data_IF_229971617151
#
_entry.id   IF_229971617151
#
_cell.length_a   1.000
_cell.length_b   1.000
_cell.length_c   1.000
_cell.angle_alpha   90.00
_cell.angle_beta   90.00
_cell.angle_gamma   90.00
#
_symmetry.space_group_name_H-M   'P 1'
#
loop_
_entity.id
_entity.type
_entity.pdbx_description
1 polymer ?
#
# COMPACT_ATOMS: atom_id res chain seq x y z
N UNK A 1 -12.71 -1.71 0.47
CA UNK A 1 -12.03 -1.97 1.51
C UNK A 1 -10.52 -1.60 1.43
N UNK A 2 -9.47 -2.20 0.31
CA UNK A 2 -8.29 -1.70 0.12
C UNK A 2 -8.16 0.10 -0.31
N UNK A 3 -9.06 0.01 -0.99
CA UNK A 3 -8.88 1.97 -1.12
C UNK A 3 -8.93 2.81 0.17
N UNK A 4 -10.16 2.02 0.59
CA UNK A 4 -10.39 2.87 2.00
C UNK A 4 -9.19 3.06 3.04
N UNK A 5 -8.70 1.42 3.39
CA UNK A 5 -7.55 1.62 4.46
C UNK A 5 -6.29 2.65 3.62
N UNK A 6 -6.48 2.86 2.52
CA UNK A 6 -5.34 3.54 1.52
C UNK A 6 -5.43 4.83 2.23
N UNK A 7 -6.65 5.44 2.28
CA UNK A 7 -6.99 6.30 2.06
C UNK A 7 -6.86 7.19 3.89
N UNK A 8 -6.95 5.95 5.02
CA UNK A 8 -6.64 6.39 5.90
C UNK A 8 -5.50 6.28 6.18
N UNK A 9 -4.47 5.70 5.73
CA UNK A 9 -3.24 5.57 6.33
C UNK A 9 -2.64 7.02 5.89
N UNK A 10 -2.72 7.47 4.12
CA UNK A 10 -2.81 9.15 3.87
C UNK A 10 -3.14 10.01 4.94
N UNK A 11 -3.85 9.73 5.21
CA UNK A 11 -4.74 10.80 6.38
C UNK A 11 -3.82 10.69 7.66
N UNK A 12 -3.64 9.56 8.67
CA UNK A 12 -2.82 9.14 9.88
C UNK A 12 -1.42 9.47 9.41
N UNK A 13 -0.59 9.64 7.93
CA UNK A 13 0.85 10.13 7.66
C UNK A 13 0.59 11.36 7.81
N UNK A 14 -0.47 11.88 7.60
CA UNK A 14 -0.42 13.42 7.13
C UNK A 14 -0.64 14.06 8.72
N UNK A 15 -1.55 13.49 9.56
CA UNK A 15 -1.48 13.65 11.07
C UNK A 15 -0.33 13.87 11.58
N UNK A 16 0.60 12.49 11.39
CA UNK A 16 2.06 12.62 11.84
C UNK A 16 2.75 14.11 11.39
N UNK A 17 3.09 13.55 10.16
CA UNK A 17 3.37 15.13 9.58
C UNK A 17 3.31 16.44 10.45
N UNK A 18 2.18 16.68 10.18
CA UNK A 18 1.45 18.00 10.83
C UNK A 18 2.03 17.88 12.43
N UNK A 19 1.65 17.04 13.15
CA UNK A 19 1.63 17.07 14.55
C UNK A 19 3.41 17.33 14.81
N UNK A 20 4.07 16.93 14.34
CA UNK A 20 5.01 16.93 14.15
C UNK A 20 5.84 18.87 13.71
N UNK A 21 5.33 18.60 13.24
CA UNK A 21 5.83 20.25 12.56
C UNK A 21 5.03 21.59 13.35
N UNK A 22 3.64 21.44 13.79
CA UNK A 22 3.12 22.21 14.81
C UNK A 22 3.20 21.97 16.22
N UNK A 23 3.22 20.84 16.63
CA UNK A 23 3.59 20.63 18.15
C UNK A 23 4.75 20.66 18.71
N UNK A 24 4.87 21.29 20.01
CA UNK A 24 6.18 22.03 20.40
C UNK A 24 6.48 19.82 21.69
N UNK A 25 7.63 20.13 21.59
CA UNK A 25 8.58 19.16 22.34
C UNK A 25 7.83 18.33 23.73
N UNK A 26 7.17 17.25 23.72
CA UNK A 26 6.51 16.90 24.82
C UNK A 26 6.04 15.83 24.78
N UNK A 27 5.86 15.54 25.81
CA UNK A 27 5.09 13.70 25.95
C UNK A 27 3.86 13.41 25.36
N UNK A 28 2.36 14.66 25.38
CA UNK A 28 1.48 14.61 24.59
C UNK A 28 1.79 14.46 23.21
N UNK A 29 2.86 15.40 22.27
CA UNK A 29 3.01 15.23 20.96
C UNK A 29 3.55 13.62 20.48
N UNK A 30 4.23 12.74 22.05
CA UNK A 30 4.77 11.28 21.83
C UNK A 30 3.79 10.38 21.81
N UNK A 31 2.77 10.41 22.68
CA UNK A 31 2.17 9.68 22.99
C UNK A 31 0.99 9.49 21.46
N UNK A 32 0.57 11.11 20.91
CA UNK A 32 0.15 11.16 19.75
C UNK A 32 0.21 10.52 18.34
N UNK A 33 1.62 10.62 18.23
CA UNK A 33 2.14 9.71 17.11
C UNK A 33 2.74 8.64 17.21
N UNK A 34 2.92 7.85 18.56
CA UNK A 34 2.61 6.14 19.02
C UNK A 34 1.17 5.60 18.51
N UNK A 35 -0.30 6.47 19.14
CA UNK A 35 -0.86 6.36 18.92
C UNK A 35 -1.66 6.41 17.34
N UNK A 36 -0.98 7.52 16.52
CA UNK A 36 -1.11 7.37 14.87
C UNK A 36 -0.78 6.00 14.17
N UNK A 37 0.94 6.30 14.58
CA UNK A 37 1.37 5.00 14.41
C UNK A 37 0.94 3.97 14.48
N UNK A 38 0.51 3.02 15.97
CA UNK A 38 -0.28 2.05 15.85
C UNK A 38 -1.61 1.78 15.29
N UNK A 39 -2.27 2.89 14.60
CA UNK A 39 -3.23 3.11 13.85
C UNK A 39 -3.25 2.20 12.17
N UNK A 40 -2.04 3.37 12.33
CA UNK A 40 -1.26 2.83 10.57
C UNK A 40 -1.01 1.61 10.44
N UNK A 41 -0.34 1.26 11.27
CA UNK A 41 0.07 -0.92 11.44
C UNK A 41 -1.08 -1.49 11.22
N UNK A 42 -2.11 -1.39 11.96
CA UNK A 42 -3.15 -1.75 11.95
C UNK A 42 -4.10 -2.26 10.88
N UNK A 43 -4.04 -0.50 10.34
CA UNK A 43 -4.61 -0.94 8.74
C UNK A 43 -3.69 -1.83 7.63
N UNK A 44 -2.17 -0.96 7.86
CA UNK A 44 -1.70 -2.20 6.60
C UNK A 44 -1.55 -2.99 6.88
N UNK A 45 -1.39 -3.43 8.16
CA UNK A 45 -1.42 -5.47 8.11
C UNK A 45 -2.83 -5.53 7.99
N UNK A 46 -4.00 -5.22 8.50
CA UNK A 46 -5.19 -5.61 8.50
C UNK A 46 -5.93 -5.61 7.41
N UNK A 47 -5.45 -4.99 6.49
CA UNK A 47 -6.48 -4.88 5.18
C UNK A 47 -5.37 -4.62 4.10
N UNK A 48 -4.47 -4.03 3.54
CA UNK A 48 -3.60 -3.90 2.24
C UNK A 48 -2.69 -5.36 2.53
N UNK A 49 -2.11 -5.39 3.26
CA UNK A 49 -1.30 -6.65 3.67
C UNK A 49 -2.15 -8.26 2.79
N UNK A 50 -2.94 -8.86 3.61
CA UNK A 50 -3.71 -9.75 3.28
C UNK A 50 -4.26 -9.54 1.59
N UNK A 51 -4.89 -8.64 1.37
CA UNK A 51 -5.36 -8.54 0.04
C UNK A 51 -4.64 -8.27 -1.07
N UNK A 52 -3.49 -7.50 -0.62
CA UNK A 52 -2.07 -7.37 -1.71
C UNK A 52 -1.65 -9.26 -2.01
N UNK A 53 -1.43 -9.88 -1.16
CA UNK A 53 -1.09 -10.92 -1.42
C UNK A 53 -2.03 -12.18 -2.14
N UNK A 54 -3.19 -11.45 -1.93
CA UNK A 54 -4.74 -12.73 -2.43
C UNK A 54 -4.91 -11.76 -3.64
N UNK A 55 -4.63 -10.44 -4.05
CA UNK A 55 -4.75 -10.20 -5.38
C UNK A 55 -3.19 -10.72 -6.23
N UNK A 56 -2.17 -10.98 -5.70
CA UNK A 56 -1.03 -11.55 -6.41
C UNK A 56 -1.40 -13.20 -6.44
N UNK A 57 -1.60 -13.57 -5.99
CA UNK A 57 -2.42 -14.83 -6.42
C UNK A 57 -3.74 -15.14 -7.55
N UNK A 58 -4.41 -13.84 -7.69
CA UNK A 58 -5.19 -14.04 -8.38
C UNK A 58 -4.75 -13.51 -9.86
N UNK A 59 -3.99 -12.58 -9.81
CA UNK A 59 -3.69 -12.20 -11.04
C UNK A 59 -2.53 -13.21 -11.93
N UNK A 60 -1.91 -13.88 -11.06
CA UNK A 60 -0.75 -15.06 -11.70
C UNK A 60 -1.44 -16.13 -12.09
N UNK A 61 -1.24 -16.41 -13.35
CA UNK A 61 -2.02 -18.12 -13.57
C UNK A 61 -1.26 -18.99 -13.16
N UNK A 62 -1.69 -20.06 -13.47
CA UNK A 62 -1.15 -21.29 -12.27
C UNK A 62 0.37 -21.76 -12.43
N UNK A 63 0.06 -21.67 -13.94
CA UNK A 63 1.59 -21.90 -14.19
C UNK A 63 3.09 -22.05 -13.87
N UNK A 64 2.87 -20.17 -13.82
CA UNK A 64 4.00 -19.99 -13.28
C UNK A 64 4.13 -18.60 -12.10
N UNK A 65 3.18 -18.88 -11.24
CA UNK A 65 2.32 -18.24 -10.03
C UNK A 65 3.51 -18.21 -8.98
N UNK A 66 4.16 -19.63 -8.96
CA UNK A 66 5.39 -19.52 -7.78
C UNK A 66 6.48 -19.21 -8.06
N UNK A 67 7.00 -18.96 -9.54
CA UNK A 67 8.16 -18.04 -10.14
C UNK A 67 7.20 -16.40 -9.74
N UNK A 68 6.39 -15.63 -9.94
CA UNK A 68 6.09 -14.63 -10.40
C UNK A 68 5.56 -14.62 -8.79
N UNK A 69 5.46 -14.75 -7.89
CA UNK A 69 5.52 -14.73 -6.41
C UNK A 69 6.57 -14.84 -5.66
N UNK A 70 7.94 -15.17 -6.40
CA UNK A 70 9.12 -15.43 -5.53
C UNK A 70 10.22 -14.37 -5.92
N UNK A 71 9.84 -13.79 -6.90
CA UNK A 71 10.04 -12.23 -8.00
C UNK A 71 9.63 -11.16 -6.92
N UNK A 72 8.29 -11.11 -7.44
CA UNK A 72 7.73 -10.08 -6.47
C UNK A 72 8.03 -10.26 -4.78
N UNK A 73 7.79 -10.90 -4.23
CA UNK A 73 8.32 -11.07 -2.66
C UNK A 73 9.96 -10.66 -2.60
N UNK A 74 10.86 -10.80 -3.08
CA UNK A 74 12.18 -10.76 -3.60
C UNK A 74 12.15 -8.87 -3.83
N UNK A 75 11.71 -8.44 -4.68
CA UNK A 75 11.14 -6.82 -5.10
C UNK A 75 10.97 -6.40 -3.65
N UNK A 76 9.75 -7.16 -3.08
CA UNK A 76 9.18 -6.13 -1.87
C UNK A 76 10.56 -6.00 -0.76
N UNK A 77 10.85 -7.01 -0.54
CA UNK A 77 12.34 -7.16 0.70
C UNK A 77 13.14 -6.17 0.00
N UNK A 78 13.70 -6.30 -1.19
CA UNK A 78 14.54 -5.05 -1.15
C UNK A 78 13.82 -3.71 -0.87
N UNK A 79 12.74 -3.31 -1.57
CA UNK A 79 12.29 -2.61 -1.31
C UNK A 79 11.93 -1.79 0.42
N UNK A 80 11.86 -2.69 1.02
CA UNK A 80 11.55 -2.44 2.69
C UNK A 80 12.99 -2.21 2.94
N UNK A 81 14.03 -3.49 2.71
CA UNK A 81 15.54 -2.68 2.67
C UNK A 81 16.15 -1.61 2.21
N UNK A 82 15.27 -0.83 1.33
CA UNK A 82 15.60 0.72 0.84
C UNK A 82 15.11 1.14 2.22
N UNK A 83 13.35 1.43 2.24
CA UNK A 83 13.08 1.86 3.02
C UNK A 83 13.46 2.06 4.52
N UNK A 84 13.89 1.06 4.66
CA UNK A 84 14.70 0.95 6.35
C UNK A 84 15.86 1.98 6.55
N UNK A 85 17.06 2.00 4.86
CA UNK A 85 17.88 2.89 4.95
C UNK A 85 17.43 4.21 5.04
N UNK A 86 16.31 4.30 4.03
CA UNK A 86 15.51 5.83 3.51
C UNK A 86 15.51 6.69 4.61
N UNK A 87 14.47 5.77 5.73
CA UNK A 87 13.81 6.58 6.71
C UNK A 87 14.92 7.08 7.64
N UNK A 88 15.83 6.90 8.18
CA UNK A 88 17.12 7.17 9.19
C UNK A 88 17.78 8.24 8.47
N UNK A 89 17.83 8.36 7.71
CA UNK A 89 18.70 9.23 6.52
C UNK A 89 17.63 10.36 6.39
N UNK A 90 16.47 10.17 6.00
CA UNK A 90 15.79 11.00 5.90
C UNK A 90 15.23 12.18 7.35
N UNK A 91 14.34 11.09 8.75
CA UNK A 91 14.25 11.84 9.61
C UNK A 91 15.87 12.24 10.31
N UNK A 92 16.93 11.65 10.11
CA UNK A 92 18.27 12.60 10.51
C UNK A 92 18.61 13.97 9.51
N UNK A 93 18.12 14.37 8.47
CA UNK A 93 18.59 15.61 7.77
C UNK A 93 17.17 16.65 7.88
N UNK A 94 16.30 15.90 7.29
CA UNK A 94 14.68 16.76 7.30
C UNK A 94 13.85 16.92 8.60
N UNK A 95 14.83 15.76 9.61
CA UNK A 95 13.21 15.39 10.58
C UNK A 95 11.96 14.58 10.49
N UNK A 96 11.71 14.09 11.71
CA UNK A 96 10.56 13.47 11.58
C UNK A 96 9.04 13.83 10.48
N UNK A 97 8.84 15.02 10.86
CA UNK A 97 7.56 16.03 10.18
C UNK A 97 7.37 15.63 8.44
N UNK A 98 8.66 15.92 7.79
CA UNK A 98 8.96 15.94 6.44
C UNK A 98 9.64 14.30 5.98
N UNK A 99 9.96 13.94 7.39
CA UNK A 99 9.60 12.65 6.33
C UNK A 99 8.59 11.61 6.35
N UNK A 100 7.46 11.79 6.82
CA UNK A 100 6.01 11.69 7.29
C UNK A 100 5.27 12.08 6.47
N UNK A 101 5.54 13.06 5.95
CA UNK A 101 4.60 13.63 4.53
C UNK A 101 5.46 13.40 3.49
N UNK A 102 6.48 12.93 3.50
CA UNK A 102 6.67 12.48 1.93
C UNK A 102 6.58 11.21 2.33
N UNK A 103 6.41 10.14 2.80
CA UNK A 103 5.78 8.91 2.42
C UNK A 103 4.17 8.99 2.24
N UNK A 104 3.22 10.23 2.84
CA UNK A 104 2.08 10.68 2.92
C UNK A 104 1.59 11.02 1.28
N UNK A 105 2.80 11.61 0.61
CA UNK A 105 2.71 12.22 -0.48
C UNK A 105 3.03 10.13 -1.41
N UNK A 106 4.07 10.03 -1.24
CA UNK A 106 4.37 8.47 -1.51
C UNK A 106 2.97 7.47 -1.75
N UNK A 107 2.16 7.81 -0.71
CA UNK A 107 0.70 6.96 -0.62
C UNK A 107 -0.14 7.19 -1.56
N UNK A 108 -0.06 8.69 -1.60
CA UNK A 108 -1.13 9.51 -2.72
C UNK A 108 -0.55 8.53 -3.99
N UNK A 109 0.24 8.70 -4.30
CA UNK A 109 1.10 8.20 -5.76
C UNK A 109 0.59 6.54 -5.57
N UNK A 110 0.68 5.90 -4.78
CA UNK A 110 0.27 4.17 -4.91
C UNK A 110 -0.80 4.48 -4.80
N UNK A 111 -1.70 5.01 -4.31
CA UNK A 111 -3.60 4.80 -4.36
C UNK A 111 -4.01 5.18 -5.84
N UNK A 112 -3.07 6.23 -6.33
CA UNK A 112 -3.52 6.74 -7.88
C UNK A 112 -2.98 5.73 -8.65
N UNK A 113 -1.71 5.28 -8.52
CA UNK A 113 -1.73 3.77 -9.20
C UNK A 113 -2.57 2.89 -9.29
N UNK A 114 -2.82 2.38 -7.65
CA UNK A 114 -3.92 1.05 -7.44
C UNK A 114 -5.19 1.52 -8.25
N UNK A 115 -6.14 2.94 -8.63
CA UNK A 115 -7.08 3.24 -8.82
C UNK A 115 -6.76 3.16 -10.30
N UNK A 116 -5.86 3.20 -11.36
CA UNK A 116 -5.77 3.34 -12.53
C UNK A 116 -5.29 2.01 -13.01
N UNK A 117 -4.69 1.30 -12.27
CA UNK A 117 -3.59 -0.08 -12.66
C UNK A 117 -4.45 -1.65 -12.21
N UNK A 118 -4.67 -1.22 -10.60
CA UNK A 118 -5.18 -2.73 -9.97
C UNK A 118 -7.16 -2.80 -10.87
N UNK A 119 -7.12 -4.27 -11.28
CA UNK A 119 -7.67 -4.96 -12.21
C UNK A 119 -8.65 -4.90 -10.81
N UNK A 120 -10.30 -5.15 -11.06
CA UNK A 120 -10.96 -5.37 -9.91
C UNK A 120 -11.12 -6.78 -10.43
N UNK A 121 -10.91 -7.69 -9.70
CA UNK A 121 -10.88 -9.05 -9.21
C UNK A 121 -12.21 -9.95 -8.78
N UNK A 122 -12.83 -9.03 -8.04
CA UNK A 122 -13.67 -8.77 -6.79
C UNK A 122 -15.44 -9.87 -7.39
N UNK A 123 -15.37 -11.07 -7.68
CA UNK A 123 -16.87 -11.74 -7.88
C UNK A 123 -16.40 -12.24 -9.41
N UNK A 124 -14.87 -12.30 -9.48
CA UNK A 124 -14.89 -13.98 -10.92
C UNK A 124 -14.60 -15.21 -10.12
N UNK A 125 -14.29 -15.69 -11.15
CA UNK A 125 -13.47 -17.17 -10.73
C UNK A 125 -12.02 -16.55 -11.26
N UNK A 126 -11.47 -18.28 -10.72
CA UNK A 126 -9.70 -17.73 -11.00
C UNK A 126 -10.04 -18.13 -12.16
N UNK A 127 -10.58 -19.08 -12.84
CA UNK A 127 -10.52 -19.54 -14.49
C UNK A 127 -10.62 -18.38 -15.33
N UNK A 128 -12.04 -17.74 -15.00
CA UNK A 128 -12.89 -16.45 -15.78
C UNK A 128 -11.47 -15.65 -15.90
N UNK A 129 -10.54 -15.36 -14.55
CA UNK A 129 -9.34 -14.10 -14.60
C UNK A 129 -8.73 -14.57 -15.35
N UNK A 130 -8.27 -16.30 -15.45
CA UNK A 130 -7.01 -16.66 -16.20
C UNK A 130 -7.41 -16.92 -17.87
N UNK A 131 -8.54 -17.00 -18.27
CA UNK A 131 -8.68 -16.69 -19.59
C UNK A 131 -9.15 -15.01 -20.07
N UNK A 132 -9.75 -14.22 -19.25
CA UNK A 132 -9.46 -13.30 -19.72
C UNK A 132 -7.96 -12.67 -19.69
N UNK A 133 -7.58 -12.79 -18.69
CA UNK A 133 -5.75 -12.39 -18.80
C UNK A 133 -4.82 -12.96 -19.71
N UNK A 134 -5.05 -14.15 -20.46
CA UNK A 134 -4.58 -14.50 -21.71
C UNK A 134 -5.21 -14.27 -22.61
N UNK A 135 -6.45 -13.44 -22.81
CA UNK A 135 -7.50 -13.56 -24.03
C UNK A 135 -6.66 -11.69 -24.34
N UNK A 136 -6.09 -10.73 -23.37
CA UNK A 136 -5.37 -9.81 -23.19
C UNK A 136 -6.47 -8.55 -23.52
N UNK A 137 -8.30 -9.32 -23.17
CA UNK A 137 -8.65 -8.33 -22.80
C UNK A 137 -8.96 -7.17 -21.33
N UNK A 138 -7.86 -6.24 -21.95
CA UNK A 138 -7.65 -5.02 -20.75
C UNK A 138 -8.75 -4.67 -20.18
N UNK A 139 -9.72 -4.08 -20.86
CA UNK A 139 -10.78 -3.57 -20.85
C UNK A 139 -12.04 -4.23 -20.01
N UNK A 140 -12.42 -5.30 -20.17
CA UNK A 140 -13.02 -6.07 -19.79
C UNK A 140 -12.76 -6.68 -18.06
N UNK A 141 -11.46 -6.49 -17.67
CA UNK A 141 -11.28 -6.42 -16.50
C UNK A 141 -10.65 -5.55 -15.94
N UNK A 142 -10.97 -4.26 -15.93
CA UNK A 142 -11.35 -2.98 -15.40
C UNK A 142 -13.19 -2.56 -15.24
N UNK A 143 -14.10 -3.49 -15.95
CA UNK A 143 -15.26 -2.98 -15.68
C UNK A 143 -15.80 -3.34 -14.79
N UNK A 144 -16.41 -2.46 -13.64
CA UNK A 144 -16.92 -3.62 -12.66
C UNK A 144 -18.08 -4.20 -13.13
N UNK A 145 -18.01 -5.37 -12.09
CA UNK A 145 -19.02 -7.00 -12.75
C UNK A 145 -20.43 -5.78 -12.49
N UNK A 146 -21.17 -5.64 -13.62
CA UNK A 146 -22.43 -6.05 -14.08
C UNK A 146 -22.99 -7.12 -13.22
N UNK A 147 -23.65 -7.28 -11.89
CA UNK A 147 -24.79 -8.17 -12.28
C UNK A 147 -25.64 -8.07 -13.30
#
# INVERSE_FOLDING_TARGET
>A
MFIIAQFCIIIVHLLIGLSELFLNNGTVKGILVLCLSVIFLAFQQGSISPITWLLLSEIFPLKIRGLAISISTFILWISNALVGIFFPISSSNFGIGPTFLTFSALNIFALIFSLLWLPETKDKSLEELEQQFINQNWKLIRRPGKQ
#
